data_IF_136358054055
#
_entry.id   IF_136358054055
#
_cell.length_a   1.000
_cell.length_b   1.000
_cell.length_c   1.000
_cell.angle_alpha   90.00
_cell.angle_beta   90.00
_cell.angle_gamma   90.00
#
_symmetry.space_group_name_H-M   'P 1'
#
loop_
_entity.id
_entity.type
_entity.pdbx_description
1 polymer ?
#
# COMPACT_ATOMS: atom_id res chain seq x y z
N UNK A 1 23.56 13.83 1.88
CA UNK A 1 22.58 13.08 1.98
C UNK A 1 23.01 11.59 2.12
N UNK A 2 22.95 10.72 2.50
CA UNK A 2 23.66 9.52 2.09
C UNK A 2 22.88 8.42 1.13
N UNK A 3 23.21 8.51 0.39
CA UNK A 3 22.40 7.16 -0.94
C UNK A 3 22.42 5.80 -0.37
N UNK A 4 21.24 5.50 0.56
CA UNK A 4 20.69 4.36 0.77
C UNK A 4 20.83 3.06 -0.29
N UNK A 5 21.41 2.43 0.04
CA UNK A 5 21.51 1.06 -0.44
C UNK A 5 20.32 0.21 -0.28
N UNK A 6 19.63 -0.35 -1.14
CA UNK A 6 18.39 -1.57 -0.54
C UNK A 6 18.78 -2.73 -1.93
N UNK A 7 18.49 -4.16 -1.49
CA UNK A 7 18.45 -5.26 -1.83
C UNK A 7 17.50 -5.67 -2.20
N UNK A 8 17.67 -6.21 -3.26
CA UNK A 8 16.84 -7.37 -4.06
C UNK A 8 16.87 -8.64 -4.61
N UNK A 9 16.44 -9.45 -5.47
CA UNK A 9 16.55 -10.94 -5.94
C UNK A 9 17.80 -10.66 -7.27
N UNK A 10 17.99 -9.18 -7.47
CA UNK A 10 18.67 -9.03 -8.85
C UNK A 10 20.67 -8.81 -8.40
N UNK A 11 20.46 -8.18 -7.27
CA UNK A 11 21.81 -7.55 -6.08
C UNK A 11 21.25 -6.27 -5.38
N UNK A 12 22.54 -5.81 -4.61
CA UNK A 12 22.50 -4.35 -4.15
C UNK A 12 21.94 -3.15 -5.39
N UNK A 13 20.82 -2.11 -4.95
CA UNK A 13 20.87 -0.96 -5.89
C UNK A 13 20.14 0.21 -4.80
N UNK A 14 20.72 1.44 -5.36
CA UNK A 14 20.78 2.78 -5.29
C UNK A 14 19.03 3.08 -4.63
N UNK A 15 18.26 3.32 -3.32
CA UNK A 15 17.28 3.54 -3.39
C UNK A 15 16.46 4.15 -4.43
N UNK A 16 17.08 5.37 -4.60
CA UNK A 16 16.76 6.50 -5.18
C UNK A 16 16.32 6.47 -7.04
N UNK A 17 17.25 5.36 -6.90
CA UNK A 17 17.17 4.72 -8.61
C UNK A 17 16.03 3.54 -8.99
N UNK A 18 16.21 2.36 -7.70
CA UNK A 18 14.67 1.80 -7.27
C UNK A 18 16.53 0.61 -8.60
N UNK A 19 15.97 -0.91 -8.47
CA UNK A 19 16.48 -1.88 -9.14
C UNK A 19 16.10 -1.69 -10.65
N UNK A 20 16.83 -2.04 -11.86
CA UNK A 20 16.61 -1.44 -13.24
C UNK A 20 15.63 -3.24 -13.36
N UNK A 21 16.25 -4.42 -13.48
CA UNK A 21 15.75 -5.56 -13.46
C UNK A 21 14.21 -5.39 -13.18
N UNK A 22 14.13 -5.09 -11.77
CA UNK A 22 12.70 -5.34 -11.25
C UNK A 22 11.83 -4.32 -11.90
N UNK A 23 12.50 -2.97 -12.24
CA UNK A 23 11.56 -1.83 -12.95
C UNK A 23 10.83 -2.69 -14.16
N UNK A 24 11.82 -2.96 -14.73
CA UNK A 24 11.51 -3.75 -16.56
C UNK A 24 10.98 -4.79 -16.26
N UNK A 25 10.76 -5.75 -15.15
CA UNK A 25 9.83 -6.42 -15.10
C UNK A 25 8.67 -6.01 -14.55
N UNK A 26 8.13 -4.78 -13.77
CA UNK A 26 7.15 -4.65 -13.64
C UNK A 26 6.16 -4.18 -14.94
N UNK A 27 7.08 -3.31 -15.56
CA UNK A 27 6.71 -3.29 -17.09
C UNK A 27 6.66 -3.69 -17.86
N UNK A 28 7.27 -4.87 -18.40
CA UNK A 28 6.94 -6.05 -18.93
C UNK A 28 5.32 -6.67 -18.31
N UNK A 29 5.07 -6.78 -17.23
CA UNK A 29 3.89 -7.24 -16.55
C UNK A 29 3.02 -6.51 -17.02
N UNK A 30 3.03 -4.95 -16.50
CA UNK A 30 1.77 -3.86 -16.94
C UNK A 30 1.68 -4.13 -18.37
N UNK A 31 2.47 -4.14 -19.41
CA UNK A 31 2.13 -4.34 -21.06
C UNK A 31 1.80 -5.40 -21.27
N UNK A 32 1.43 -6.68 -21.06
CA UNK A 32 1.33 -7.88 -20.92
C UNK A 32 -0.84 -7.28 -20.49
N UNK A 33 -1.30 -6.85 -19.71
CA UNK A 33 -2.17 -6.72 -19.36
C UNK A 33 -3.07 -5.53 -20.40
N UNK A 34 -2.61 -4.93 -20.66
CA UNK A 34 -2.73 -3.68 -21.66
C UNK A 34 -3.10 -4.43 -22.89
N UNK A 35 -2.43 -5.64 -23.36
CA UNK A 35 -2.73 -6.40 -24.72
C UNK A 35 -4.06 -7.29 -24.66
N UNK A 36 -4.73 -7.21 -23.46
CA UNK A 36 -6.03 -8.05 -23.57
C UNK A 36 -7.12 -6.96 -23.42
N UNK A 37 -7.05 -6.04 -23.59
CA UNK A 37 -7.83 -4.88 -23.17
C UNK A 37 -8.78 -4.60 -24.40
N UNK A 38 -9.25 -5.74 -25.38
CA UNK A 38 -9.65 -5.46 -26.52
C UNK A 38 -11.33 -6.56 -26.87
N UNK A 39 -11.56 -6.08 -25.59
CA UNK A 39 -13.48 -6.48 -25.94
C UNK A 39 -13.96 -4.96 -24.81
N UNK A 40 -14.55 -3.88 -25.65
CA UNK A 40 -15.70 -2.61 -25.63
C UNK A 40 -17.05 -3.87 -25.01
N UNK A 41 -17.22 -3.80 -23.78
CA UNK A 41 -18.23 -4.45 -23.40
C UNK A 41 -19.25 -3.11 -23.22
N UNK A 42 -20.44 -2.93 -23.92
CA UNK A 42 -20.97 -1.97 -23.96
C UNK A 42 -21.47 -2.03 -22.91
N UNK A 43 -22.17 -1.04 -22.54
CA UNK A 43 -22.79 -0.25 -21.16
C UNK A 43 -24.23 -0.79 -21.08
N UNK A 44 -24.26 -2.31 -21.68
CA UNK A 44 -26.17 -2.01 -21.40
C UNK A 44 -26.36 -3.12 -19.80
N UNK A 45 -27.21 -2.36 -18.72
CA UNK A 45 -27.98 -3.05 -18.38
C UNK A 45 -27.12 -4.14 -16.98
N UNK A 46 -26.71 -3.67 -16.17
CA UNK A 46 -26.17 -4.21 -14.68
C UNK A 46 -27.54 -5.32 -15.10
N UNK A 47 -27.27 -6.61 -15.40
CA UNK A 47 -28.28 -7.66 -14.38
C UNK A 47 -27.73 -7.99 -13.22
N UNK A 48 -28.55 -7.49 -12.25
CA UNK A 48 -28.64 -7.92 -11.10
C UNK A 48 -29.73 -9.27 -11.00
N UNK A 49 -29.04 -9.85 -9.99
CA UNK A 49 -29.64 -11.19 -9.47
C UNK A 49 -29.22 -12.58 -10.51
N UNK A 50 -28.11 -12.86 -9.66
CA UNK A 50 -27.86 -14.31 -9.40
C UNK A 50 -28.21 -14.56 -7.82
N UNK A 51 -29.40 -15.12 -7.66
CA UNK A 51 -29.13 -15.92 -5.94
C UNK A 51 -27.84 -15.66 -5.10
N UNK A 52 -27.32 -15.02 -4.55
CA UNK A 52 -26.19 -15.52 -3.55
C UNK A 52 -26.83 -16.56 -2.98
N UNK A 53 -26.66 -17.40 -3.40
CA UNK A 53 -26.21 -18.77 -2.19
C UNK A 53 -25.36 -18.96 -0.84
N UNK A 54 -26.25 -17.99 0.27
CA UNK A 54 -25.41 -17.70 0.90
C UNK A 54 -25.43 -19.05 1.94
N UNK A 55 -24.00 -19.85 1.61
CA UNK A 55 -23.61 -20.53 1.85
C UNK A 55 -22.84 -20.08 3.40
N UNK A 56 -23.48 -19.84 4.26
CA UNK A 56 -23.07 -19.73 5.51
C UNK A 56 -22.62 -20.93 6.01
N UNK A 57 -20.88 -21.47 5.27
CA UNK A 57 -20.34 -22.27 6.14
C UNK A 57 -19.74 -21.64 7.17
N UNK A 58 -20.83 -22.05 8.46
CA UNK A 58 -20.86 -22.30 9.88
C UNK A 58 -20.34 -23.59 10.23
N UNK A 59 -19.39 -23.92 9.72
CA UNK A 59 -19.20 -25.47 10.41
C UNK A 59 -18.96 -24.82 11.83
N UNK A 60 -20.14 -25.19 12.80
CA UNK A 60 -20.41 -25.03 13.89
C UNK A 60 -18.34 -24.99 14.88
N UNK A 61 -17.60 -24.48 15.56
CA UNK A 61 -16.35 -25.30 15.95
C UNK A 61 -16.54 -26.23 16.91
N UNK A 62 -15.78 -27.42 15.74
CA UNK A 62 -16.26 -28.66 17.40
C UNK A 62 -17.30 -29.62 16.39
N UNK A 63 -17.95 -29.31 15.25
CA UNK A 63 -19.18 -29.83 14.24
C UNK A 63 -18.57 -30.87 13.40
N UNK A 64 -16.78 -30.70 13.25
CA UNK A 64 -16.23 -31.58 12.22
C UNK A 64 -15.80 -33.03 12.67
N UNK A 65 -16.12 -33.81 12.59
CA UNK A 65 -16.21 -35.19 12.79
C UNK A 65 -14.53 -35.48 12.48
N UNK A 66 -13.86 -35.37 11.25
CA UNK A 66 -12.49 -35.28 11.17
C UNK A 66 -11.67 -34.47 12.22
N UNK A 67 -11.48 -33.36 12.08
CA UNK A 67 -11.16 -32.59 13.20
C UNK A 67 -11.30 -33.04 14.61
N UNK A 68 -12.20 -33.35 15.17
CA UNK A 68 -12.22 -34.34 16.24
C UNK A 68 -11.54 -35.77 16.38
N UNK A 69 -11.32 -36.43 15.47
CA UNK A 69 -11.01 -37.58 14.97
C UNK A 69 -9.30 -37.30 15.24
N UNK A 70 -8.75 -36.05 14.47
CA UNK A 70 -7.70 -35.98 14.49
C UNK A 70 -7.09 -35.50 15.85
N UNK A 71 -7.63 -34.77 16.22
CA UNK A 71 -7.62 -34.51 17.54
C UNK A 71 -7.07 -35.53 18.84
N UNK A 72 -8.32 -36.17 18.73
CA UNK A 72 -8.05 -38.13 19.71
C UNK A 72 -7.00 -38.21 18.78
N UNK A 73 -6.27 -38.44 17.24
CA UNK A 73 -5.56 -39.28 17.20
C UNK A 73 -3.92 -38.67 17.98
N UNK A 74 -3.94 -37.46 17.84
CA UNK A 74 -2.94 -36.62 18.44
C UNK A 74 -2.97 -37.00 19.74
N UNK A 75 -3.93 -36.54 20.68
CA UNK A 75 -3.57 -37.48 22.51
C UNK A 75 -3.54 -38.49 22.39
N UNK A 76 -3.62 -39.43 21.53
CA UNK A 76 -2.92 -40.68 21.48
C UNK A 76 -1.41 -41.04 21.60
N UNK A 77 -1.24 -40.50 20.56
CA UNK A 77 0.03 -40.24 20.16
C UNK A 77 0.46 -39.64 20.82
N UNK A 78 0.30 -38.20 21.74
CA UNK A 78 1.04 -38.07 22.14
C UNK A 78 0.67 -39.08 23.85
N UNK A 79 -0.04 -39.40 24.03
CA UNK A 79 -0.15 -40.16 25.21
C UNK A 79 0.88 -41.48 25.25
N UNK A 80 1.15 -42.33 23.79
CA UNK A 80 2.27 -43.07 23.58
C UNK A 80 3.66 -42.54 23.75
N UNK A 81 3.84 -40.98 23.35
CA UNK A 81 5.02 -41.24 23.17
C UNK A 81 5.89 -40.17 24.30
N UNK A 82 4.84 -39.83 25.14
CA UNK A 82 5.28 -39.45 26.65
C UNK A 82 5.93 -40.74 27.65
N UNK A 83 5.58 -41.82 27.34
CA UNK A 83 5.04 -43.42 27.78
C UNK A 83 6.74 -44.13 27.32
N UNK A 84 6.44 -44.04 25.83
CA UNK A 84 7.91 -44.00 25.39
C UNK A 84 9.31 -44.22 25.90
N UNK A 85 9.74 -45.37 26.02
CA UNK A 85 11.49 -45.61 26.67
C UNK A 85 12.16 -46.44 25.40
N UNK A 86 13.42 -45.90 24.50
CA UNK A 86 14.23 -46.28 23.50
C UNK A 86 15.29 -47.23 24.05
N UNK A 87 14.97 -48.91 24.05
CA UNK A 87 16.56 -49.02 24.73
C UNK A 87 16.91 -49.96 24.00
N UNK A 88 16.38 -50.35 22.61
CA UNK A 88 17.11 -50.71 21.48
C UNK A 88 17.04 -50.11 20.07
N UNK A 89 17.53 -50.61 18.85
CA UNK A 89 17.56 -50.64 17.67
C UNK A 89 15.81 -50.84 16.82
N UNK A 90 15.77 -51.56 17.96
CA UNK A 90 14.01 -51.63 17.06
C UNK A 90 12.94 -51.12 17.58
N UNK A 91 13.14 -50.53 18.53
CA UNK A 91 12.77 -49.06 19.28
C UNK A 91 12.84 -48.14 18.50
N UNK A 92 14.31 -48.10 17.81
CA UNK A 92 14.12 -46.39 16.96
C UNK A 92 13.55 -46.93 15.63
N UNK A 93 13.10 -48.28 14.86
CA UNK A 93 12.45 -48.54 13.81
C UNK A 93 11.32 -47.70 14.12
N UNK A 94 10.38 -48.24 15.26
CA UNK A 94 9.05 -48.22 15.51
C UNK A 94 8.46 -46.39 15.81
N UNK A 95 9.77 -45.79 16.24
CA UNK A 95 9.85 -44.57 16.78
C UNK A 95 9.95 -44.02 15.46
N UNK A 96 10.39 -44.26 14.50
CA UNK A 96 10.71 -43.78 13.20
C UNK A 96 9.15 -43.98 12.17
N UNK A 97 8.95 -45.32 12.35
CA UNK A 97 7.31 -45.61 11.95
C UNK A 97 6.19 -44.01 12.30
N UNK A 98 6.52 -44.06 13.68
CA UNK A 98 5.58 -43.40 14.31
C UNK A 98 5.43 -41.63 13.82
N UNK A 99 6.48 -41.53 14.07
CA UNK A 99 7.44 -39.75 13.35
C UNK A 99 6.72 -39.76 11.97
N UNK A 100 6.27 -40.94 10.98
CA UNK A 100 5.90 -40.94 9.90
C UNK A 100 4.43 -40.22 10.04
N UNK A 101 3.89 -41.55 10.74
CA UNK A 101 2.23 -41.10 11.05
C UNK A 101 1.99 -39.85 11.84
N UNK A 102 3.16 -39.23 12.62
CA UNK A 102 2.67 -38.01 12.93
C UNK A 102 2.67 -37.06 12.29
N UNK A 103 3.70 -36.91 11.34
CA UNK A 103 4.06 -36.56 9.67
C UNK A 103 2.77 -36.40 8.92
N UNK A 104 1.92 -37.13 9.16
CA UNK A 104 0.46 -37.55 7.81
C UNK A 104 -0.14 -36.40 8.49
N UNK A 105 -0.58 -36.80 9.59
CA UNK A 105 -1.52 -36.52 10.62
C UNK A 105 -1.48 -34.74 10.58
N UNK A 106 -0.53 -34.24 10.60
CA UNK A 106 0.19 -32.85 10.67
C UNK A 106 -0.21 -32.49 9.46
N UNK A 107 0.20 -32.95 8.11
CA UNK A 107 -0.24 -32.74 7.04
C UNK A 107 -2.12 -32.31 7.16
N UNK A 108 -2.63 -33.44 7.15
CA UNK A 108 -3.74 -33.54 6.68
C UNK A 108 -4.52 -32.53 8.16
N UNK A 109 -4.56 -32.28 9.21
CA UNK A 109 -4.68 -30.65 9.91
C UNK A 109 -4.55 -29.47 9.55
N UNK A 110 -3.33 -29.65 8.61
CA UNK A 110 -2.58 -28.08 8.21
C UNK A 110 -3.94 -28.12 6.75
N UNK A 111 -3.89 -29.33 5.84
CA UNK A 111 -5.18 -28.95 5.03
C UNK A 111 -6.05 -28.71 5.25
N UNK A 112 -7.25 -29.46 6.21
CA UNK A 112 -8.34 -28.86 6.87
C UNK A 112 -8.04 -27.99 7.34
N UNK A 113 -7.29 -27.32 7.87
CA UNK A 113 -6.49 -25.41 8.35
C UNK A 113 -7.14 -24.74 6.99
N UNK A 114 -6.63 -24.87 6.22
CA UNK A 114 -6.38 -24.33 5.00
C UNK A 114 -7.98 -24.10 4.22
N UNK A 115 -8.68 -25.32 4.27
CA UNK A 115 -10.03 -25.74 3.59
C UNK A 115 -11.12 -25.06 4.45
N UNK A 116 -10.83 -24.81 5.53
CA UNK A 116 -11.72 -23.45 6.70
C UNK A 116 -10.95 -22.03 6.42
N UNK A 117 -10.13 -21.74 6.04
CA UNK A 117 -9.39 -20.57 6.08
C UNK A 117 -9.65 -19.53 4.34
N UNK A 118 -9.70 -20.85 3.98
CA UNK A 118 -9.37 -20.11 2.16
C UNK A 118 -10.79 -19.61 1.81
N UNK A 119 -11.82 -19.93 2.18
CA UNK A 119 -12.95 -19.03 1.60
C UNK A 119 -13.30 -17.55 2.67
N UNK A 120 -13.07 -17.42 3.98
CA UNK A 120 -13.20 -16.61 4.77
C UNK A 120 -11.82 -14.90 3.77
N UNK A 121 -10.70 -15.93 3.37
CA UNK A 121 -9.47 -14.89 3.27
C UNK A 121 -10.17 -14.41 1.74
N UNK A 122 -10.34 -15.05 0.77
CA UNK A 122 -11.02 -14.58 -0.63
C UNK A 122 -11.96 -13.94 -0.14
N UNK A 123 -13.13 -13.90 0.37
CA UNK A 123 -14.27 -12.63 1.14
C UNK A 123 -13.33 -11.61 1.88
N UNK A 124 -12.56 -11.86 2.79
CA UNK A 124 -11.82 -10.34 2.70
C UNK A 124 -11.37 -10.23 1.82
N UNK A 125 -10.44 -10.35 0.79
CA UNK A 125 -9.71 -10.13 -0.54
C UNK A 125 -10.61 -9.35 -1.48
N UNK A 126 -11.80 -10.17 -1.75
CA UNK A 126 -12.98 -9.45 -2.61
C UNK A 126 -13.21 -8.00 -2.09
N UNK A 127 -13.79 -7.92 -0.60
CA UNK A 127 -13.90 -6.93 -0.02
C UNK A 127 -12.64 -5.57 -0.06
N UNK A 128 -11.61 -6.26 0.59
CA UNK A 128 -10.74 -5.35 0.26
C UNK A 128 -10.92 -4.60 -1.59
N UNK A 129 -11.12 -5.99 -2.44
CA UNK A 129 -10.93 -5.10 -4.07
C UNK A 129 -12.02 -4.20 -3.79
N UNK A 130 -13.37 -4.33 -3.78
CA UNK A 130 -14.38 -3.53 -3.76
C UNK A 130 -13.97 -1.98 -3.33
N UNK A 131 -13.50 -2.26 -1.93
CA UNK A 131 -13.25 -0.48 -1.60
C UNK A 131 -12.08 -0.35 -2.23
N UNK A 132 -11.08 -0.67 -2.94
CA UNK A 132 -10.11 -0.07 -3.38
C UNK A 132 -10.57 0.48 -5.09
N UNK A 133 -11.69 -0.28 -5.63
CA UNK A 133 -12.47 -0.02 -6.71
C UNK A 133 -13.26 1.53 -6.50
N UNK A 134 -13.94 1.60 -4.93
CA UNK A 134 -14.59 2.27 -4.22
C UNK A 134 -13.74 3.60 -4.42
N UNK A 135 -12.48 3.35 -3.83
CA UNK A 135 -12.01 4.50 -3.83
C UNK A 135 -10.73 5.24 -4.55
N UNK A 136 -10.81 4.48 -5.88
CA UNK A 136 -10.62 5.08 -6.89
C UNK A 136 -10.62 6.09 -7.15
N UNK A 137 -11.94 7.18 -7.21
CA UNK A 137 -12.36 8.56 -7.75
C UNK A 137 -11.52 9.30 -6.53
N UNK A 138 -11.41 8.84 -5.13
CA UNK A 138 -11.23 9.70 -3.97
C UNK A 138 -9.61 10.11 -4.12
N UNK A 139 -9.32 8.98 -4.41
CA UNK A 139 -7.60 9.03 -4.85
C UNK A 139 -7.40 9.80 -5.98
N UNK A 140 -7.94 9.51 -7.05
CA UNK A 140 -7.79 10.38 -8.66
C UNK A 140 -8.06 11.71 -7.97
N UNK A 141 -9.16 12.66 -7.18
CA UNK A 141 -9.23 13.68 -7.00
C UNK A 141 -8.42 14.61 -5.84
N UNK A 142 -7.46 13.86 -4.59
CA UNK A 142 -6.55 13.94 -4.04
C UNK A 142 -5.10 14.17 -5.35
N UNK A 143 -5.03 13.24 -6.03
CA UNK A 143 -4.10 13.32 -7.52
C UNK A 143 -4.09 14.45 -7.32
N UNK A 144 -5.41 15.58 -8.37
CA UNK A 144 -5.73 16.47 -9.01
C UNK A 144 -5.54 17.43 -7.99
N UNK A 145 -5.84 17.71 -7.04
CA UNK A 145 -6.19 18.61 -6.33
C UNK A 145 -4.26 18.73 -6.14
N UNK A 146 -3.77 18.10 -5.39
CA UNK A 146 -2.37 18.02 -5.02
C UNK A 146 -1.61 18.56 -6.40
N UNK A 147 -1.55 18.15 -7.66
CA UNK A 147 -1.30 18.50 -8.92
C UNK A 147 -1.58 20.23 -9.56
N UNK A 148 -2.81 20.71 -9.09
CA UNK A 148 -3.32 21.92 -9.03
C UNK A 148 -2.51 22.69 -7.90
N UNK A 149 -2.52 22.15 -6.65
CA UNK A 149 -1.60 23.34 -5.56
C UNK A 149 -0.19 23.38 -6.53
N UNK A 150 0.56 21.92 -6.74
CA UNK A 150 1.55 22.46 -7.37
C UNK A 150 1.94 23.64 -8.47
N UNK A 151 1.15 22.99 -9.41
CA UNK A 151 1.00 24.18 -10.33
C UNK A 151 0.69 25.60 -10.34
N UNK A 152 -0.26 25.59 -9.00
CA UNK A 152 -0.26 27.33 -8.50
C UNK A 152 0.70 27.94 -7.82
N UNK A 153 1.69 27.03 -7.27
CA UNK A 153 2.62 27.25 -6.15
C UNK A 153 4.22 27.06 -7.26
N UNK A 154 4.16 26.93 -8.23
CA UNK A 154 5.01 27.32 -9.23
C UNK A 154 4.90 28.54 -10.01
N UNK A 155 3.51 29.13 -10.24
CA UNK A 155 3.43 29.89 -10.84
C UNK A 155 3.39 30.97 -9.83
N UNK A 156 2.90 31.04 -8.80
CA UNK A 156 3.19 32.15 -7.50
C UNK A 156 4.74 32.69 -7.34
N UNK A 157 5.89 31.30 -7.52
CA UNK A 157 7.47 31.38 -7.75
C UNK A 157 7.94 32.29 -8.78
N UNK A 158 7.53 31.78 -10.45
CA UNK A 158 7.54 32.43 -11.35
C UNK A 158 7.07 34.08 -11.39
N UNK A 159 6.04 34.59 -10.66
CA UNK A 159 5.42 35.97 -10.58
C UNK A 159 6.37 36.45 -9.84
N UNK A 160 7.14 35.93 -8.29
CA UNK A 160 7.83 36.86 -7.49
C UNK A 160 9.37 36.72 -8.47
N UNK A 161 9.65 35.77 -8.68
CA UNK A 161 11.15 35.97 -9.35
C UNK A 161 10.97 37.06 -10.56
N UNK A 162 10.22 36.77 -11.34
CA UNK A 162 9.59 38.16 -12.34
C UNK A 162 9.93 39.57 -11.74
N UNK A 163 9.33 39.50 -10.13
CA UNK A 163 8.99 41.00 -9.95
C UNK A 163 10.63 41.66 -8.85
N UNK A 164 11.25 40.40 -8.47
CA UNK A 164 12.16 40.63 -7.97
C UNK A 164 13.42 41.02 -9.21
N UNK A 165 13.67 39.72 -10.45
CA UNK A 165 14.19 40.20 -11.79
C UNK A 165 14.10 41.90 -12.24
N UNK A 166 12.69 42.31 -12.06
CA UNK A 166 12.39 43.61 -12.84
C UNK A 166 13.02 44.41 -11.49
N UNK A 167 12.38 44.52 -10.30
CA UNK A 167 13.24 45.13 -9.29
C UNK A 167 14.80 45.62 -9.45
N UNK A 168 15.35 44.53 -9.26
CA UNK A 168 16.82 44.22 -9.82
C UNK A 168 17.11 45.30 -10.61
N UNK A 169 16.55 45.38 -12.00
CA UNK A 169 16.99 45.88 -13.28
C UNK A 169 17.12 47.36 -12.86
N UNK A 170 15.48 47.93 -12.17
CA UNK A 170 15.16 49.15 -12.18
C UNK A 170 16.31 49.73 -11.04
N UNK A 171 16.64 49.03 -9.63
CA UNK A 171 17.94 49.44 -8.97
C UNK A 171 19.16 49.37 -9.92
N UNK A 172 19.37 48.66 -10.36
CA UNK A 172 20.74 49.00 -11.58
C UNK A 172 20.50 50.42 -12.82
N UNK A 173 19.35 50.61 -13.04
CA UNK A 173 19.21 51.88 -14.02
C UNK A 173 19.02 52.90 -13.45
N UNK A 174 18.45 52.67 -11.77
CA UNK A 174 18.90 54.39 -11.26
C UNK A 174 20.29 54.17 -10.80
N UNK A 175 20.64 53.32 -10.30
CA UNK A 175 21.96 53.33 -9.93
C UNK A 175 23.09 53.85 -11.33
N UNK A 176 22.86 53.60 -12.17
CA UNK A 176 24.15 54.17 -13.30
C UNK A 176 23.35 55.57 -14.32
N UNK A 177 22.46 55.52 -13.46
CA UNK A 177 21.89 57.62 -13.94
C UNK A 177 22.51 57.90 -12.69
N UNK A 178 22.34 57.59 -11.14
CA UNK A 178 22.92 58.43 -10.47
C UNK A 178 24.16 58.71 -10.56
N UNK A 179 25.26 57.84 -11.32
CA UNK A 179 26.50 58.00 -11.27
C UNK A 179 26.98 58.87 -12.76
N UNK A 180 25.59 59.11 -13.64
CA UNK A 180 25.95 59.64 -14.69
C UNK A 180 25.38 61.63 -14.90
N UNK A 181 24.57 61.64 -13.77
CA UNK A 181 23.72 62.52 -13.30
C UNK A 181 24.46 63.18 -12.14
N UNK A 182 26.31 62.78 -11.62
CA UNK A 182 26.41 63.56 -10.60
C UNK A 182 25.71 63.38 -8.96
N UNK A 183 25.23 62.36 -8.91
CA UNK A 183 24.87 62.12 -7.35
C UNK A 183 23.18 63.02 -7.52
N UNK A 184 22.98 63.26 -8.43
CA UNK A 184 21.43 64.15 -8.05
C UNK A 184 20.31 62.62 -8.75
N UNK A 185 19.89 62.39 -7.66
CA UNK A 185 18.96 61.13 -7.94
C UNK A 185 17.42 62.05 -8.33
N UNK A 186 17.24 62.48 -9.37
CA UNK A 186 15.38 63.09 -9.73
C UNK A 186 14.13 62.11 -9.35
N UNK A 187 14.61 61.02 -9.32
CA UNK A 187 12.81 60.18 -9.67
C UNK A 187 13.41 58.93 -8.40
N UNK A 188 12.39 58.98 -7.16
CA UNK A 188 12.45 57.93 -6.67
C UNK A 188 12.04 56.41 -7.02
N UNK A 189 13.11 55.50 -7.16
CA UNK A 189 12.39 54.22 -7.88
C UNK A 189 11.37 53.75 -6.92
N UNK A 190 10.01 53.66 -8.18
CA UNK A 190 8.97 53.12 -7.43
C UNK A 190 9.36 51.70 -7.78
N UNK A 191 9.46 50.57 -6.32
CA UNK A 191 9.79 49.49 -6.22
C UNK A 191 8.88 49.00 -6.31
N UNK A 192 8.26 47.72 -7.68
CA UNK A 192 7.07 46.92 -6.89
C UNK A 192 6.91 45.88 -5.87
N UNK A 193 6.02 45.67 -5.04
CA UNK A 193 6.03 45.05 -4.30
C UNK A 193 5.74 43.35 -4.14
N UNK A 194 6.70 42.94 -4.17
CA UNK A 194 6.98 41.42 -4.16
C UNK A 194 5.34 40.82 -3.61
N UNK A 195 4.78 40.25 -4.20
CA UNK A 195 3.50 38.82 -3.87
C UNK A 195 4.09 38.18 -2.52
N UNK A 196 3.20 38.33 -1.25
CA UNK A 196 4.17 37.43 -0.17
C UNK A 196 4.29 35.68 -0.41
N UNK A 197 5.03 34.91 -0.02
CA UNK A 197 4.98 33.98 -0.28
C UNK A 197 4.21 33.10 0.85
N UNK A 198 3.26 32.11 0.03
CA UNK A 198 2.18 31.61 0.80
C UNK A 198 2.43 30.79 1.61
N UNK A 199 1.64 30.52 2.80
CA UNK A 199 1.98 30.40 3.80
C UNK A 199 2.19 28.75 4.05
N UNK A 200 3.29 27.96 4.39
CA UNK A 200 3.80 27.19 4.88
C UNK A 200 2.81 25.95 5.24
N UNK A 201 1.66 26.39 5.94
CA UNK A 201 0.82 25.55 6.45
C UNK A 201 -0.15 26.15 6.93
N UNK A 202 -1.30 25.80 6.08
CA UNK A 202 -3.19 26.32 6.16
C UNK A 202 -3.46 25.48 7.11
N UNK A 203 -3.74 26.10 8.64
CA UNK A 203 -4.89 25.38 9.47
C UNK A 203 -6.23 25.84 9.09
N UNK A 204 -6.71 24.73 8.22
CA UNK A 204 -8.14 24.47 8.31
C UNK A 204 -9.28 24.42 9.79
N UNK A 205 -10.35 25.12 9.79
CA UNK A 205 -10.94 24.51 10.43
C UNK A 205 -12.01 23.39 10.34
N UNK A 206 -11.52 22.00 9.98
CA UNK A 206 -12.24 21.21 9.65
C UNK A 206 -12.31 20.17 10.64
N UNK A 207 -11.31 20.24 12.01
CA UNK A 207 -11.20 20.53 13.25
C UNK A 207 -9.79 19.15 13.34
N UNK A 208 -9.49 18.51 13.90
CA UNK A 208 -8.23 17.03 14.43
C UNK A 208 -9.32 15.81 14.42
N UNK A 209 -9.19 14.53 13.58
CA UNK A 209 -9.60 13.29 13.20
C UNK A 209 -8.63 12.57 14.16
N UNK A 210 -9.42 12.50 15.70
CA UNK A 210 -8.67 11.40 16.28
C UNK A 210 -9.23 9.93 16.44
N UNK A 211 -8.18 9.37 15.42
CA UNK A 211 -8.90 7.54 15.46
C UNK A 211 -9.03 7.22 16.90
N UNK A 212 -10.35 6.45 17.76
CA UNK A 212 -10.43 5.60 17.99
C UNK A 212 -10.82 4.36 17.74
N UNK A 213 -10.11 3.42 17.84
CA UNK A 213 -10.28 1.70 17.32
C UNK A 213 -11.62 1.37 18.19
N UNK A 214 -12.52 1.16 17.68
CA UNK A 214 -13.72 0.73 17.90
C UNK A 214 -14.34 -0.45 16.89
N UNK A 215 -14.00 -1.84 17.72
CA UNK A 215 -14.45 -2.92 16.91
C UNK A 215 -15.85 -2.85 16.44
N UNK A 216 -16.07 -2.74 15.08
CA UNK A 216 -17.70 -2.74 14.95
C UNK A 216 -18.03 -4.26 14.83
N UNK A 217 -16.95 -5.17 14.42
CA UNK A 217 -18.19 -6.93 14.34
C UNK A 217 -17.14 -7.83 15.30
N UNK A 218 -18.34 -8.37 15.83
CA UNK A 218 -18.22 -9.67 16.65
C UNK A 218 -17.89 -11.32 16.12
N UNK A 219 -17.44 -11.42 15.87
CA UNK A 219 -17.69 -13.14 15.49
C UNK A 219 -17.86 -13.91 16.61
N UNK A 220 -18.93 -14.30 16.50
CA UNK A 220 -20.15 -14.78 17.35
C UNK A 220 -20.30 -16.60 17.02
#
# INVERSE_FOLDING_TARGET
>A
MTDGKGTCKHGEFVLVDGCPQCIEERLSAASEIEANEGEVVKADGIPITEPLTETTLATLPGSDLDVVGYHQQALGLQAFAEKMVITDVDDVKRVTDDLVIIGKLKKDMLTKKKEYTAPLRSQVDAILDTYNILMVPVLKADQIYQLKMLAYLAEQKRKAEAIEQANQMRMEAARKEAEVSGGVISESVNLTEVPPEPPKTTRTNLGSVSTMDCWKYEVV
#
